data_IF_246750691516
#
_entry.id   IF_246750691516
#
_cell.length_a   1.000
_cell.length_b   1.000
_cell.length_c   1.000
_cell.angle_alpha   90.00
_cell.angle_beta   90.00
_cell.angle_gamma   90.00
#
_symmetry.space_group_name_H-M   'P 1'
#
loop_
_entity.id
_entity.type
_entity.pdbx_description
1 polymer ?
#
# COMPACT_ATOMS: atom_id res chain seq x y z
N UNK A 1 -9.78 -9.74 -26.41
CA UNK A 1 -9.71 -8.36 -25.85
C UNK A 1 -11.01 -8.48 -25.09
N UNK A 2 -11.53 -8.21 -23.88
CA UNK A 2 -12.34 -7.89 -23.11
C UNK A 2 -12.92 -5.84 -22.98
N UNK A 3 -14.08 -6.39 -23.72
CA UNK A 3 -15.29 -5.27 -23.43
C UNK A 3 -15.70 -4.66 -22.23
N UNK A 4 -15.90 -4.25 -21.95
CA UNK A 4 -16.75 -3.61 -20.71
C UNK A 4 -17.84 -3.59 -20.84
N UNK A 5 -18.89 -4.17 -19.75
CA UNK A 5 -20.49 -4.78 -20.23
C UNK A 5 -20.97 -3.13 -20.32
N UNK A 6 -22.19 -3.18 -20.55
CA UNK A 6 -23.13 -1.86 -20.32
C UNK A 6 -23.46 -1.40 -18.56
N UNK A 7 -23.19 -0.15 -17.98
CA UNK A 7 -23.18 0.66 -16.81
C UNK A 7 -24.36 -0.62 -15.88
N UNK A 8 -25.23 -0.66 -16.76
CA UNK A 8 -26.32 -1.31 -15.12
C UNK A 8 -26.21 -2.77 -15.71
N UNK A 9 -25.17 -3.23 -16.41
CA UNK A 9 -25.21 -4.83 -16.32
C UNK A 9 -23.79 -4.98 -15.27
N UNK A 10 -23.03 -4.23 -15.49
CA UNK A 10 -22.15 -3.95 -14.31
C UNK A 10 -22.76 -3.70 -12.93
N UNK A 11 -23.79 -3.26 -12.77
CA UNK A 11 -24.10 -2.56 -11.41
C UNK A 11 -24.73 -4.36 -10.88
N UNK A 12 -25.08 -5.04 -12.10
CA UNK A 12 -26.38 -6.14 -11.75
C UNK A 12 -24.94 -6.97 -11.26
N UNK A 13 -23.77 -7.13 -12.35
CA UNK A 13 -22.94 -8.68 -11.61
C UNK A 13 -22.48 -8.29 -10.66
N UNK A 14 -22.42 -6.91 -9.76
CA UNK A 14 -22.02 -6.38 -8.38
C UNK A 14 -22.85 -6.91 -7.06
N UNK A 15 -24.31 -6.52 -8.42
CA UNK A 15 -25.59 -6.83 -6.94
C UNK A 15 -25.20 -8.69 -6.91
N UNK A 16 -25.02 -9.77 -8.01
CA UNK A 16 -25.34 -10.94 -8.27
C UNK A 16 -24.02 -11.64 -7.17
N UNK A 17 -22.88 -10.73 -6.97
CA UNK A 17 -21.65 -11.55 -6.22
C UNK A 17 -22.20 -10.86 -4.51
N UNK A 18 -23.64 -10.56 -4.25
CA UNK A 18 -23.59 -9.84 -3.29
C UNK A 18 -22.96 -8.22 -2.57
N UNK A 19 -22.25 -7.55 -3.59
CA UNK A 19 -21.94 -6.26 -2.92
C UNK A 19 -23.31 -5.45 -2.45
N UNK A 20 -23.14 -4.74 -1.63
CA UNK A 20 -23.32 -3.66 -0.98
C UNK A 20 -23.36 -2.24 -1.73
N UNK A 21 -23.94 -2.16 -2.99
CA UNK A 21 -24.15 -0.92 -3.74
C UNK A 21 -24.58 0.35 -3.74
N UNK A 22 -24.16 1.42 -3.59
CA UNK A 22 -24.56 2.62 -3.65
C UNK A 22 -24.14 2.77 -4.73
N UNK A 23 -25.17 3.58 -5.30
CA UNK A 23 -25.41 4.74 -6.95
C UNK A 23 -25.14 6.00 -6.10
N UNK A 24 -23.82 6.57 -6.84
CA UNK A 24 -23.67 8.34 -6.83
C UNK A 24 -23.90 8.66 -7.84
N UNK A 25 -25.32 9.82 -7.47
CA UNK A 25 -25.65 11.12 -8.40
C UNK A 25 -25.85 9.69 -10.23
N UNK A 26 -25.67 10.42 -11.11
CA UNK A 26 -25.42 10.16 -12.43
C UNK A 26 -23.86 9.11 -12.66
N UNK A 27 -23.47 8.07 -11.78
CA UNK A 27 -22.65 7.54 -11.91
C UNK A 27 -22.28 7.09 -13.54
N UNK A 28 -23.26 6.90 -14.02
CA UNK A 28 -23.32 5.93 -15.45
C UNK A 28 -22.39 6.38 -16.56
N UNK A 29 -22.44 7.49 -16.32
CA UNK A 29 -22.56 8.50 -17.58
C UNK A 29 -21.28 9.51 -17.18
N UNK A 30 -20.69 9.13 -15.64
CA UNK A 30 -19.67 9.83 -15.19
C UNK A 30 -18.26 9.53 -15.81
N UNK A 31 -17.94 10.27 -16.57
CA UNK A 31 -16.74 9.45 -17.20
C UNK A 31 -15.29 10.06 -17.43
N UNK A 32 -14.34 10.15 -18.41
CA UNK A 32 -13.50 11.01 -18.88
C UNK A 32 -13.29 10.21 -20.25
N UNK A 33 -14.14 9.86 -20.98
CA UNK A 33 -14.09 9.15 -22.23
C UNK A 33 -13.53 10.20 -23.16
N UNK A 34 -13.59 11.52 -23.03
CA UNK A 34 -13.37 12.75 -23.67
C UNK A 34 -12.08 12.97 -23.90
N UNK A 35 -11.09 12.37 -23.11
CA UNK A 35 -10.01 12.55 -22.62
C UNK A 35 -8.95 11.00 -23.11
N UNK A 36 -9.46 10.45 -23.86
CA UNK A 36 -9.14 8.89 -24.85
C UNK A 36 -9.95 7.86 -24.24
N UNK A 37 -9.54 6.91 -25.29
CA UNK A 37 -11.21 5.33 -25.19
C UNK A 37 -10.61 4.69 -23.66
N UNK A 38 -11.80 4.19 -23.70
CA UNK A 38 -11.66 3.18 -22.43
C UNK A 38 -11.95 2.03 -22.82
N UNK A 39 -11.09 0.94 -22.28
CA UNK A 39 -10.90 -0.49 -23.49
C UNK A 39 -9.72 -0.49 -23.82
N UNK A 40 -9.79 -2.22 -24.28
CA UNK A 40 -10.59 -3.25 -23.81
C UNK A 40 -9.78 -3.17 -22.63
N UNK A 41 -10.74 -3.42 -21.65
CA UNK A 41 -10.27 -3.71 -20.12
C UNK A 41 -9.42 -5.20 -19.91
N UNK A 42 -8.91 -4.85 -18.93
CA UNK A 42 -7.41 -6.34 -18.72
C UNK A 42 -7.34 -5.96 -17.34
N UNK A 43 -8.06 -5.75 -16.34
CA UNK A 43 -8.59 -6.05 -14.46
C UNK A 43 -8.98 -5.22 -13.87
N UNK A 44 -8.48 -5.45 -12.62
CA UNK A 44 -9.39 -4.64 -11.59
C UNK A 44 -8.24 -4.14 -10.88
N UNK A 45 -8.17 -2.87 -10.57
CA UNK A 45 -7.34 -2.07 -9.84
C UNK A 45 -7.64 -2.02 -8.60
N UNK A 46 -6.77 -2.18 -7.29
CA UNK A 46 -7.08 -1.67 -6.14
C UNK A 46 -6.06 -0.64 -5.13
N UNK A 47 -7.15 0.77 -4.66
CA UNK A 47 -5.93 1.59 -4.38
C UNK A 47 -6.92 1.13 -2.64
N UNK A 48 -6.07 2.90 -2.33
CA UNK A 48 -6.23 3.18 -1.11
C UNK A 48 -6.52 4.82 -1.44
N UNK A 49 -6.86 5.02 -0.44
CA UNK A 49 -7.11 6.78 -0.81
C UNK A 49 -6.38 7.85 -0.29
N UNK A 50 -6.06 7.77 0.84
CA UNK A 50 -5.08 8.65 1.66
C UNK A 50 -6.60 9.62 1.98
N UNK A 51 -7.81 8.75 2.71
CA UNK A 51 -8.77 9.90 3.06
C UNK A 51 -9.27 8.78 4.18
N UNK A 52 -9.72 9.96 5.03
CA UNK A 52 -10.47 9.46 6.35
C UNK A 52 -12.31 10.21 6.24
N UNK A 53 -13.25 9.08 6.71
CA UNK A 53 -14.51 9.56 6.48
C UNK A 53 -15.37 9.40 5.30
N UNK A 54 -16.42 9.00 5.18
CA UNK A 54 -16.75 8.19 3.58
C UNK A 54 -17.36 9.44 2.98
N UNK A 55 -18.19 10.06 3.42
CA UNK A 55 -18.66 11.62 3.19
C UNK A 55 -17.73 11.93 1.75
N UNK A 56 -16.39 12.45 2.48
CA UNK A 56 -15.34 13.37 2.23
C UNK A 56 -14.27 12.24 1.04
N UNK A 57 -14.41 10.91 1.06
CA UNK A 57 -13.64 9.89 0.35
C UNK A 57 -14.27 9.47 -0.78
N UNK A 58 -15.94 9.87 -0.81
CA UNK A 58 -16.98 9.65 -1.90
C UNK A 58 -17.15 11.23 -2.90
N UNK A 59 -16.56 12.16 -2.07
CA UNK A 59 -16.50 13.27 -3.09
C UNK A 59 -15.45 13.68 -3.44
N UNK A 60 -14.04 13.26 -2.92
CA UNK A 60 -13.08 13.32 -3.38
C UNK A 60 -13.06 12.35 -4.72
N UNK A 61 -13.45 11.23 -4.39
CA UNK A 61 -13.09 10.50 -5.60
C UNK A 61 -14.30 10.49 -7.12
N UNK A 62 -15.60 11.24 -6.54
CA UNK A 62 -16.20 11.61 -7.54
C UNK A 62 -15.47 12.76 -8.14
N UNK A 63 -15.39 13.88 -7.79
CA UNK A 63 -14.97 14.94 -8.11
C UNK A 63 -13.94 15.39 -8.48
N UNK A 64 -12.90 14.81 -7.76
CA UNK A 64 -11.30 14.69 -7.66
C UNK A 64 -10.70 16.16 -7.78
N UNK A 65 -10.17 16.62 -8.03
CA UNK A 65 -9.51 18.29 -7.65
C UNK A 65 -8.70 19.12 -8.48
N UNK A 66 -8.29 20.00 -8.12
CA UNK A 66 -7.62 21.22 -9.30
C UNK A 66 -6.46 20.21 -10.02
N UNK A 67 -6.17 19.54 -9.22
CA UNK A 67 -4.39 18.86 -10.11
C UNK A 67 -4.53 17.40 -11.00
N UNK A 68 -6.11 16.72 -10.28
CA UNK A 68 -6.71 15.50 -11.07
C UNK A 68 -8.12 15.02 -10.69
N UNK A 69 -8.88 16.36 -12.10
CA UNK A 69 -9.75 15.80 -12.12
C UNK A 69 -10.56 14.80 -11.98
N UNK A 70 -11.42 14.27 -11.43
CA UNK A 70 -12.57 12.92 -11.75
C UNK A 70 -13.25 12.56 -12.31
N UNK A 71 -13.82 11.22 -12.54
CA UNK A 71 -14.03 10.41 -11.32
C UNK A 71 -12.60 9.84 -11.68
N UNK A 72 -12.22 9.57 -10.15
CA UNK A 72 -10.49 9.19 -9.53
C UNK A 72 -10.68 7.35 -9.36
N UNK A 73 -12.06 7.01 -9.56
CA UNK A 73 -12.00 5.51 -9.83
C UNK A 73 -13.87 4.76 -10.33
N UNK A 74 -14.17 3.84 -10.62
CA UNK A 74 -15.29 3.32 -10.96
C UNK A 74 -16.14 3.52 -9.05
N UNK A 75 -15.30 2.79 -8.38
CA UNK A 75 -16.36 2.42 -7.39
C UNK A 75 -15.28 2.97 -5.78
N UNK A 76 -15.92 3.59 -4.88
CA UNK A 76 -15.25 3.87 -3.61
C UNK A 76 -15.84 2.90 -2.89
N UNK A 77 -14.68 2.03 -1.80
CA UNK A 77 -15.04 1.04 -0.87
C UNK A 77 -15.03 1.94 0.72
N UNK A 78 -16.00 1.86 1.39
CA UNK A 78 -15.85 2.73 2.66
C UNK A 78 -15.87 1.40 4.09
N UNK A 79 -15.20 1.82 4.84
CA UNK A 79 -14.90 0.93 6.11
C UNK A 79 -16.02 0.42 6.26
N UNK A 80 -16.80 0.50 6.65
CA UNK A 80 -18.46 -0.16 6.77
C UNK A 80 -18.72 -1.49 5.00
N UNK A 81 -17.65 -1.82 3.92
CA UNK A 81 -18.22 -2.46 3.47
C UNK A 81 -18.67 -1.94 2.39
N UNK A 82 -19.60 -0.71 1.84
CA UNK A 82 -20.27 -0.27 0.80
C UNK A 82 -19.07 -0.02 0.07
N UNK A 83 -20.11 -0.52 -0.95
CA UNK A 83 -19.15 0.41 -2.59
C UNK A 83 -20.53 1.31 -3.49
N UNK A 84 -19.90 2.29 -3.15
CA UNK A 84 -20.04 3.56 -3.83
C UNK A 84 -19.77 3.98 -5.90
N UNK A 85 -20.57 3.72 -6.54
CA UNK A 85 -20.17 3.65 -7.85
C UNK A 85 -19.95 5.23 -7.76
N UNK A 86 -19.11 5.78 -8.36
CA UNK A 86 -18.96 7.25 -9.21
C UNK A 86 -18.80 7.59 -10.07
N UNK A 87 -18.07 6.71 -11.09
CA UNK A 87 -18.43 7.06 -12.43
C UNK A 87 -18.22 5.62 -13.31
N UNK A 88 -18.14 5.39 -14.49
CA UNK A 88 -18.17 4.56 -15.75
C UNK A 88 -17.76 5.27 -16.74
N UNK A 89 -16.58 4.36 -17.10
CA UNK A 89 -15.87 5.05 -18.38
C UNK A 89 -14.27 4.94 -18.01
N UNK A 90 -13.31 4.99 -18.81
CA UNK A 90 -12.08 5.60 -18.48
C UNK A 90 -12.18 6.93 -17.06
N UNK A 91 -11.30 6.65 -16.35
CA UNK A 91 -11.12 7.61 -14.89
C UNK A 91 -9.63 7.75 -14.80
N UNK A 92 -9.88 8.44 -13.93
CA UNK A 92 -8.40 9.06 -13.23
C UNK A 92 -8.07 8.05 -12.03
N UNK A 93 -7.30 7.02 -12.36
CA UNK A 93 -7.05 6.07 -11.15
C UNK A 93 -5.18 5.63 -11.16
N UNK A 94 -5.35 4.81 -12.59
CA UNK A 94 -4.21 3.95 -12.95
C UNK A 94 -3.39 5.02 -13.10
N UNK A 95 -3.46 5.64 -13.79
CA UNK A 95 -2.12 6.63 -14.83
C UNK A 95 -1.42 6.34 -15.40
N UNK A 96 0.11 6.88 -15.40
CA UNK A 96 1.18 5.97 -16.34
C UNK A 96 1.63 4.53 -15.42
N UNK A 97 1.90 3.45 -15.98
CA UNK A 97 2.71 2.02 -15.13
C UNK A 97 3.15 1.30 -16.43
N UNK A 98 3.41 0.23 -16.24
CA UNK A 98 4.24 -0.60 -16.69
C UNK A 98 4.05 -1.54 -17.54
N UNK A 99 4.40 -1.56 -18.83
CA UNK A 99 3.75 -2.65 -19.92
C UNK A 99 3.88 -4.09 -19.82
N UNK A 100 5.10 -4.33 -19.26
CA UNK A 100 5.42 -6.02 -18.57
C UNK A 100 4.22 -6.10 -18.07
N UNK A 101 4.42 -5.36 -16.69
CA UNK A 101 3.09 -5.74 -16.00
C UNK A 101 1.74 -5.75 -16.50
N UNK A 102 1.14 -5.06 -17.54
CA UNK A 102 0.35 -5.30 -18.39
C UNK A 102 0.19 -6.25 -19.05
N UNK A 103 0.94 -6.90 -19.64
CA UNK A 103 1.39 -7.90 -20.22
C UNK A 103 0.96 -9.00 -19.37
N UNK A 104 1.70 -9.06 -18.42
CA UNK A 104 1.53 -10.12 -17.28
C UNK A 104 0.50 -10.54 -16.85
N UNK A 105 -0.41 -9.19 -16.88
CA UNK A 105 -2.04 -9.16 -16.51
C UNK A 105 -3.15 -9.77 -17.25
N UNK A 106 -2.53 -9.45 -18.65
CA UNK A 106 -3.32 -9.85 -19.95
C UNK A 106 -2.74 -11.13 -20.05
N UNK A 107 -1.96 -12.11 -19.79
CA UNK A 107 -1.76 -13.47 -19.84
C UNK A 107 -1.66 -14.25 -19.08
N UNK A 108 -2.10 -13.76 -18.19
CA UNK A 108 -2.95 -14.26 -16.19
C UNK A 108 -1.86 -14.96 -15.45
N UNK A 109 -0.04 -14.27 -16.08
CA UNK A 109 1.04 -14.38 -15.60
C UNK A 109 1.49 -14.05 -14.24
N UNK A 110 2.47 -14.58 -13.79
CA UNK A 110 3.16 -13.99 -12.14
C UNK A 110 3.74 -12.08 -12.71
N UNK A 111 3.27 -11.35 -12.13
CA UNK A 111 3.72 -10.05 -12.31
C UNK A 111 5.09 -9.88 -12.56
N UNK A 112 6.07 -9.19 -13.18
CA UNK A 112 7.10 -8.83 -13.02
C UNK A 112 7.50 -7.44 -11.71
N UNK A 113 8.38 -7.44 -11.53
CA UNK A 113 8.79 -6.48 -10.74
C UNK A 113 8.76 -4.92 -11.45
N UNK A 114 7.58 -3.85 -11.44
CA UNK A 114 7.98 -2.61 -12.15
C UNK A 114 8.93 -1.95 -12.18
N UNK A 115 9.46 -1.39 -13.37
CA UNK A 115 10.53 -0.52 -13.20
C UNK A 115 10.16 0.51 -14.26
N UNK A 116 8.78 0.68 -15.12
CA UNK A 116 9.06 2.00 -15.93
C UNK A 116 7.31 2.60 -15.63
N UNK A 117 7.15 3.44 -16.44
CA UNK A 117 5.93 4.22 -16.13
C UNK A 117 5.42 5.19 -17.74
N UNK A 118 5.64 3.78 -18.74
CA UNK A 118 5.55 4.05 -20.07
C UNK A 118 3.95 3.70 -20.68
N UNK A 119 2.99 3.05 -20.23
CA UNK A 119 1.67 2.74 -20.23
C UNK A 119 0.74 3.48 -19.90
N UNK A 120 -0.47 4.11 -20.51
CA UNK A 120 -1.80 4.32 -19.60
C UNK A 120 -2.92 3.62 -19.65
N UNK A 121 -2.90 3.23 -18.09
CA UNK A 121 -3.54 2.51 -17.25
C UNK A 121 -4.97 2.71 -17.41
N UNK A 122 -5.36 4.45 -17.13
CA UNK A 122 -6.40 4.48 -17.02
C UNK A 122 -7.45 4.06 -17.64
N UNK A 123 -7.20 3.73 -19.40
CA UNK A 123 -8.11 2.52 -20.09
C UNK A 123 -8.38 1.16 -19.88
N UNK A 124 -7.31 0.95 -19.00
CA UNK A 124 -7.62 -0.49 -18.65
C UNK A 124 -7.98 -1.13 -17.91
N UNK A 125 -8.05 -0.66 -16.77
CA UNK A 125 -8.61 -1.11 -15.66
C UNK A 125 -9.68 -0.33 -14.79
N UNK A 126 -10.53 -1.50 -14.15
CA UNK A 126 -11.87 -1.57 -12.79
C UNK A 126 -10.72 -0.85 -12.04
N UNK A 127 -11.06 1.05 -11.89
CA UNK A 127 -10.13 1.11 -10.45
C UNK A 127 -11.17 0.92 -9.29
N UNK A 128 -11.09 0.29 -8.47
CA UNK A 128 -11.49 0.92 -7.43
C UNK A 128 -11.07 1.18 -5.68
N UNK A 129 -11.16 2.68 -5.08
CA UNK A 129 -10.33 3.35 -3.83
C UNK A 129 -11.13 2.71 -3.00
N UNK A 130 -10.01 2.67 -1.73
CA UNK A 130 -10.62 1.86 -0.63
C UNK A 130 -10.29 3.54 0.40
N UNK A 131 -11.49 3.76 1.13
CA UNK A 131 -11.35 5.10 2.34
C UNK A 131 -9.80 4.24 3.47
N UNK A 132 -9.15 4.66 3.40
CA UNK A 132 -7.55 4.08 4.10
C UNK A 132 -6.72 5.54 4.22
N UNK A 133 -5.88 5.70 5.41
CA UNK A 133 -5.33 6.91 5.68
C UNK A 133 -3.73 6.37 5.13
N UNK A 134 -3.80 5.10 4.27
CA UNK A 134 -2.21 4.63 3.44
C UNK A 134 -1.14 5.21 4.62
N UNK A 135 -0.94 5.23 5.32
CA UNK A 135 0.42 5.14 6.22
C UNK A 135 0.84 3.81 7.38
N UNK A 136 -0.43 2.47 6.56
CA UNK A 136 -0.18 0.99 7.17
C UNK A 136 -0.47 0.78 8.52
N UNK A 137 -1.00 2.04 9.40
CA UNK A 137 -1.64 1.43 10.49
C UNK A 137 -3.12 1.69 10.73
N UNK A 138 -3.78 2.27 9.98
CA UNK A 138 -5.25 2.74 10.06
C UNK A 138 -5.71 0.88 9.32
N UNK A 139 -6.45 0.25 9.91
CA UNK A 139 -6.91 -1.03 9.70
C UNK A 139 -8.01 -1.11 8.35
N UNK A 140 -7.59 -2.49 7.67
CA UNK A 140 -8.59 -2.94 7.39
C UNK A 140 -9.90 -3.39 7.84
N UNK A 141 -11.18 -2.89 7.77
CA UNK A 141 -12.02 -3.78 8.61
C UNK A 141 -12.63 -4.84 7.91
N UNK A 142 -12.56 -6.47 8.16
CA UNK A 142 -13.19 -7.35 7.48
C UNK A 142 -13.99 -7.25 6.61
N UNK A 143 -15.07 -6.24 6.57
CA UNK A 143 -16.06 -6.19 5.80
C UNK A 143 -15.75 -4.96 4.65
N UNK A 144 -14.51 -4.46 4.60
CA UNK A 144 -14.02 -3.80 3.41
C UNK A 144 -13.24 -4.59 2.30
N UNK A 145 -12.47 -5.51 3.60
CA UNK A 145 -11.73 -6.43 3.07
C UNK A 145 -12.46 -7.44 1.55
N UNK A 146 -13.99 -7.97 2.66
CA UNK A 146 -14.48 -8.66 1.50
C UNK A 146 -15.19 -7.64 0.45
N UNK A 147 -15.64 -6.32 0.93
CA UNK A 147 -16.55 -5.67 -0.12
C UNK A 147 -15.25 -5.75 -1.33
N UNK A 148 -13.89 -5.73 -1.26
CA UNK A 148 -12.75 -5.59 -2.39
C UNK A 148 -12.71 -6.76 -2.78
N UNK A 149 -12.72 -8.23 -2.24
CA UNK A 149 -13.01 -9.53 -2.25
C UNK A 149 -14.42 -9.43 -3.88
N UNK A 150 -15.02 -9.53 -3.23
CA UNK A 150 -16.90 -9.49 -3.90
C UNK A 150 -16.75 -8.39 -5.06
N UNK A 151 -16.10 -7.51 -5.08
CA UNK A 151 -16.02 -6.28 -6.52
C UNK A 151 -15.17 -6.77 -7.47
N UNK A 152 -13.56 -7.77 -7.13
CA UNK A 152 -13.31 -8.55 -7.75
C UNK A 152 -13.19 -9.38 -8.30
N UNK A 153 -13.99 -10.61 -7.34
CA UNK A 153 -14.68 -11.55 -8.28
C UNK A 153 -15.99 -11.49 -8.84
N UNK A 154 -16.53 -10.18 -8.73
CA UNK A 154 -17.73 -9.72 -9.73
C UNK A 154 -16.95 -9.99 -10.98
N UNK A 155 -16.69 -9.08 -11.28
CA UNK A 155 -15.28 -8.19 -12.75
C UNK A 155 -14.44 -9.63 -12.87
N UNK A 156 -13.86 -10.17 -12.54
CA UNK A 156 -13.56 -11.65 -13.07
C UNK A 156 -14.57 -12.45 -13.28
N UNK A 157 -15.44 -12.98 -13.33
CA UNK A 157 -16.40 -13.91 -13.01
C UNK A 157 -17.16 -13.23 -14.88
N UNK A 158 -17.89 -11.72 -14.51
CA UNK A 158 -18.44 -11.26 -15.72
C UNK A 158 -17.19 -11.54 -17.40
N UNK A 159 -15.65 -11.18 -16.87
CA UNK A 159 -14.90 -11.65 -18.38
C UNK A 159 -14.61 -12.86 -18.32
N UNK A 160 -14.70 -13.62 -17.64
CA UNK A 160 -13.99 -15.38 -17.67
C UNK A 160 -12.91 -15.48 -16.97
N UNK A 161 -12.06 -14.35 -16.39
CA UNK A 161 -10.90 -14.06 -15.36
C UNK A 161 -10.57 -14.64 -14.51
N UNK A 162 -9.68 -15.23 -13.95
CA UNK A 162 -8.71 -15.36 -12.74
C UNK A 162 -8.55 -13.79 -12.02
N UNK A 163 -7.92 -14.44 -10.62
CA UNK A 163 -7.80 -13.43 -9.84
C UNK A 163 -6.54 -12.69 -10.22
N UNK A 164 -6.13 -13.28 -11.12
CA UNK A 164 -4.65 -12.67 -11.57
C UNK A 164 -4.78 -11.57 -12.08
N UNK A 165 -5.80 -11.12 -13.00
CA UNK A 165 -6.22 -10.18 -13.37
C UNK A 165 -6.52 -8.82 -11.86
N UNK A 166 -6.13 -9.51 -11.02
CA UNK A 166 -6.73 -7.94 -9.50
C UNK A 166 -5.00 -7.86 -8.98
N UNK A 167 -5.00 -6.55 -9.57
CA UNK A 167 -3.58 -5.58 -9.17
C UNK A 167 -3.80 -5.00 -7.68
N UNK A 168 -2.62 -4.49 -7.47
CA UNK A 168 -2.41 -2.76 -6.72
C UNK A 168 -2.04 -2.17 -7.26
N UNK A 169 -1.79 -0.49 -7.12
CA UNK A 169 -1.58 0.62 -7.63
C UNK A 169 0.48 0.34 -7.47
N UNK A 170 0.70 -0.13 -6.29
CA UNK A 170 1.84 -0.91 -5.86
C UNK A 170 2.59 -1.78 -7.09
N UNK A 171 1.82 -2.48 -7.38
CA UNK A 171 2.60 -3.65 -8.39
C UNK A 171 2.38 -3.39 -10.18
N UNK A 172 1.76 -1.81 -10.12
CA UNK A 172 1.56 -1.76 -11.42
C UNK A 172 2.37 -0.33 -11.81
N UNK A 173 2.94 0.54 -10.84
CA UNK A 173 3.73 1.80 -11.41
C UNK A 173 4.91 1.96 -10.24
N UNK A 174 6.43 2.12 -11.00
CA UNK A 174 7.08 2.67 -9.53
C UNK A 174 7.14 4.10 -8.55
N UNK A 175 7.34 3.46 -7.35
CA UNK A 175 7.31 4.12 -6.04
C UNK A 175 6.01 4.12 -5.89
N UNK A 176 4.82 3.75 -6.08
CA UNK A 176 3.83 3.76 -5.35
C UNK A 176 3.48 2.78 -4.77
N UNK A 177 2.33 2.92 -3.62
CA UNK A 177 2.50 2.16 -2.29
C UNK A 177 1.52 1.69 -1.81
N UNK A 178 0.60 2.01 -3.06
CA UNK A 178 -1.18 1.23 -2.16
C UNK A 178 -1.71 0.19 -3.47
N UNK A 179 -2.77 -0.50 -2.94
CA UNK A 179 -2.82 -0.70 -1.18
C UNK A 179 -1.72 -0.82 -0.35
N UNK A 180 -1.95 -0.26 1.04
CA UNK A 180 -0.92 -0.89 2.30
C UNK A 180 -1.60 -1.17 3.44
N UNK A 181 -1.26 -2.21 4.21
CA UNK A 181 -1.95 -3.01 5.17
C UNK A 181 -2.24 -4.45 5.26
N UNK A 182 -2.30 -4.85 3.55
CA UNK A 182 -2.66 -6.12 3.27
C UNK A 182 -1.82 -6.31 1.75
N UNK A 183 -1.64 -7.49 1.61
CA UNK A 183 -0.64 -7.75 0.31
C UNK A 183 -1.89 -8.31 -0.93
N UNK A 184 -1.66 -8.34 -2.03
CA UNK A 184 -2.49 -8.13 -3.19
C UNK A 184 -2.15 -9.84 -3.14
N UNK A 185 -0.79 -10.44 -3.16
CA UNK A 185 -1.08 -11.89 -3.15
C UNK A 185 -2.25 -12.53 -2.41
N UNK A 186 -2.13 -12.18 -0.81
CA UNK A 186 -3.45 -12.47 0.33
C UNK A 186 -5.06 -12.19 -0.32
N UNK A 187 -4.89 -11.04 -1.13
CA UNK A 187 -6.41 -10.92 -1.43
C UNK A 187 -6.64 -11.59 -2.76
N UNK A 188 -5.54 -12.23 -3.88
CA UNK A 188 -5.89 -12.63 -4.98
C UNK A 188 -6.27 -14.62 -4.75
N UNK A 189 -5.83 -14.69 -3.25
CA UNK A 189 -6.29 -16.29 -2.85
C UNK A 189 -7.47 -15.79 -2.41
N UNK A 190 -8.29 -15.02 -1.77
CA UNK A 190 -9.65 -14.81 -1.44
C UNK A 190 -10.73 -14.55 -2.17
N UNK A 191 -10.17 -14.16 -3.77
CA UNK A 191 -10.90 -13.39 -5.19
C UNK A 191 -10.73 -15.19 -5.88
N UNK A 192 -9.66 -15.83 -5.52
CA UNK A 192 -9.47 -17.13 -6.38
C UNK A 192 -10.94 -18.00 -5.59
N UNK A 193 -11.00 -18.46 -4.32
CA UNK A 193 -11.58 -19.02 -3.55
C UNK A 193 -12.70 -18.78 -3.57
N UNK A 194 -13.32 -17.22 -3.89
CA UNK A 194 -14.94 -16.81 -3.87
C UNK A 194 -14.98 -17.28 -5.41
N UNK A 195 -14.19 -17.19 -6.79
CA UNK A 195 -14.56 -18.19 -7.75
C UNK A 195 -14.60 -19.24 -8.00
N UNK A 196 -13.86 -20.04 -7.22
CA UNK A 196 -14.48 -21.20 -7.33
C UNK A 196 -13.34 -22.24 -7.84
N UNK A 197 -11.91 -21.08 -8.21
CA UNK A 197 -10.66 -21.78 -8.72
C UNK A 197 -9.88 -22.26 -7.31
N UNK A 198 -9.84 -23.98 -7.82
CA UNK A 198 -8.33 -24.75 -6.42
C UNK A 198 -7.24 -23.17 -6.56
N UNK A 199 -7.20 -22.04 -5.79
CA UNK A 199 -5.62 -21.66 -5.24
C UNK A 199 -4.66 -22.85 -5.31
N UNK A 200 -3.08 -22.68 -6.06
CA UNK A 200 -2.13 -23.25 -5.54
C UNK A 200 -1.71 -22.36 -4.27
N UNK A 201 -1.44 -22.94 -3.43
CA UNK A 201 -0.89 -22.31 -2.26
C UNK A 201 0.07 -21.17 -2.47
N UNK A 202 -0.23 -20.10 -2.22
CA UNK A 202 0.72 -19.38 -2.09
C UNK A 202 1.10 -19.37 -0.94
N UNK A 203 2.87 -19.62 -0.73
CA UNK A 203 2.80 -18.96 0.51
C UNK A 203 3.65 -17.74 0.30
N UNK A 204 2.24 -16.97 1.24
CA UNK A 204 2.61 -15.48 1.70
C UNK A 204 4.06 -15.05 1.78
N UNK A 205 4.76 -14.30 1.51
CA UNK A 205 6.35 -13.88 1.56
C UNK A 205 5.85 -13.96 3.27
N UNK A 206 6.67 -14.40 4.25
CA UNK A 206 6.99 -14.33 5.55
C UNK A 206 7.12 -12.72 5.96
N UNK A 207 6.40 -11.81 6.57
CA UNK A 207 6.80 -10.50 6.74
C UNK A 207 7.72 -10.47 7.01
N UNK A 208 8.82 -9.64 6.20
CA UNK A 208 9.94 -9.38 6.16
C UNK A 208 10.29 -8.39 6.99
N UNK A 209 10.81 -8.52 8.13
CA UNK A 209 11.27 -7.48 9.30
C UNK A 209 12.28 -6.44 8.60
N UNK A 210 11.74 -5.40 8.73
CA UNK A 210 13.02 -4.27 8.51
C UNK A 210 14.92 -4.69 8.57
N UNK A 211 15.73 -4.36 7.77
CA UNK A 211 16.82 -4.75 7.89
C UNK A 211 18.03 -3.33 7.96
N UNK A 212 18.77 -3.38 9.44
CA UNK A 212 19.23 -2.28 9.66
C UNK A 212 20.65 -2.80 9.47
N UNK A 213 21.42 -1.84 8.85
CA UNK A 213 22.70 -2.10 8.31
C UNK A 213 23.72 -1.46 9.47
N UNK A 214 24.72 -2.77 10.20
CA UNK A 214 25.35 -2.15 11.57
C UNK A 214 26.11 -1.35 11.49
N UNK A 215 27.22 -1.15 9.70
CA UNK A 215 27.91 -0.56 9.67
C UNK A 215 27.58 0.54 9.06
N UNK A 216 26.32 0.66 8.25
CA UNK A 216 26.15 2.26 7.77
C UNK A 216 25.37 2.90 9.53
N UNK A 217 24.92 2.48 9.96
CA UNK A 217 24.45 2.74 11.26
C UNK A 217 25.55 3.87 12.48
N UNK A 218 26.62 2.67 12.57
CA UNK A 218 27.29 2.83 13.27
C UNK A 218 28.14 4.30 12.51
N UNK A 219 28.82 4.28 11.46
CA UNK A 219 29.07 5.55 10.51
C UNK A 219 28.01 6.60 10.75
N UNK A 220 26.80 6.63 10.64
CA UNK A 220 25.66 7.56 10.85
C UNK A 220 25.78 8.56 12.63
N UNK A 221 26.08 7.07 13.26
CA UNK A 221 26.30 7.73 14.75
C UNK A 221 27.44 8.19 14.89
N UNK A 222 28.61 8.38 14.48
CA UNK A 222 29.60 8.86 14.47
C UNK A 222 29.83 10.16 13.50
N UNK A 223 29.07 10.48 12.74
CA UNK A 223 29.03 11.63 11.92
C UNK A 223 28.30 12.97 12.32
N UNK A 224 27.00 12.16 12.51
CA UNK A 224 25.71 12.92 12.51
C UNK A 224 25.75 13.72 13.85
N UNK A 225 26.14 13.27 15.33
CA UNK A 225 25.63 14.64 16.13
C UNK A 225 26.83 16.01 15.69
N UNK A 226 27.69 15.46 14.74
CA UNK A 226 28.67 17.40 14.73
C UNK A 226 28.06 17.64 13.81
N UNK A 227 27.06 17.32 12.83
CA UNK A 227 26.78 17.64 11.59
C UNK A 227 25.64 19.08 11.89
N UNK A 228 26.08 19.85 10.96
CA UNK A 228 25.20 21.33 10.95
C UNK A 228 23.46 21.25 10.45
N UNK A 229 22.92 21.01 10.85
CA UNK A 229 21.11 20.70 10.96
C UNK A 229 20.79 19.14 11.30
N UNK A 230 19.73 18.41 10.79
CA UNK A 230 19.70 17.04 10.60
C UNK A 230 19.85 16.14 9.49
N UNK A 231 20.84 15.93 8.79
CA UNK A 231 21.05 15.32 7.82
C UNK A 231 20.83 14.00 7.60
N UNK A 232 20.00 13.09 6.89
CA UNK A 232 19.91 11.96 6.94
C UNK A 232 20.48 11.25 5.99
N UNK A 233 21.80 10.77 6.99
CA UNK A 233 23.21 9.80 6.13
C UNK A 233 22.93 8.40 6.01
N UNK A 234 21.67 7.93 6.46
CA UNK A 234 21.68 6.58 6.40
C UNK A 234 20.18 6.68 7.12
N UNK A 235 18.92 5.99 5.87
CA UNK A 235 18.05 5.91 5.99
C UNK A 235 17.67 4.79 7.05
N UNK A 236 18.45 3.70 7.58
CA UNK A 236 17.96 2.81 8.58
C UNK A 236 18.16 3.79 10.27
N UNK A 237 17.96 4.30 10.50
CA UNK A 237 18.29 5.65 11.79
C UNK A 237 16.87 5.24 11.64
N UNK A 238 15.92 5.88 10.82
CA UNK A 238 14.43 6.12 11.14
C UNK A 238 13.99 4.70 12.04
N UNK A 239 14.51 3.58 11.54
CA UNK A 239 14.02 2.12 12.24
C UNK A 239 14.50 1.98 13.34
N UNK A 240 15.73 2.56 13.55
CA UNK A 240 16.45 2.41 15.39
C UNK A 240 15.52 3.65 16.21
N UNK A 241 15.23 4.92 15.34
CA UNK A 241 14.89 5.72 16.09
C UNK A 241 13.20 5.69 16.67
N UNK A 242 12.12 4.80 15.77
CA UNK A 242 11.10 4.46 15.80
C UNK A 242 11.27 3.26 17.00
N UNK A 243 12.04 2.73 17.25
CA UNK A 243 12.25 1.87 18.15
C UNK A 243 12.38 2.33 19.38
N UNK A 244 13.51 3.36 19.43
CA UNK A 244 13.63 4.07 20.79
C UNK A 244 12.27 4.98 21.42
N UNK A 245 11.79 5.05 20.26
CA UNK A 245 10.58 6.04 20.51
C UNK A 245 9.27 4.94 21.33
N UNK A 246 9.26 3.87 20.84
CA UNK A 246 8.69 2.84 21.50
C UNK A 246 8.80 2.22 22.37
N UNK A 247 10.50 2.04 22.66
CA UNK A 247 10.71 2.24 23.97
C UNK A 247 10.82 3.01 24.99
N UNK A 248 10.15 4.27 24.32
CA UNK A 248 9.71 5.87 25.69
C UNK A 248 11.19 6.61 25.36
N UNK A 249 12.20 6.14 24.75
CA UNK A 249 13.39 6.56 25.13
C UNK A 249 14.14 7.99 24.06
N UNK A 250 13.25 7.96 23.18
CA UNK A 250 13.53 9.23 22.36
C UNK A 250 11.93 9.51 21.95
N UNK A 251 11.60 11.02 22.03
CA UNK A 251 10.66 11.72 21.82
C UNK A 251 9.97 11.67 20.67
N UNK A 252 8.85 11.42 19.72
CA UNK A 252 8.42 11.10 18.51
C UNK A 252 8.79 12.23 17.73
N UNK A 253 8.95 13.64 18.25
CA UNK A 253 9.07 15.01 17.19
C UNK A 253 10.74 14.70 16.66
N UNK A 254 11.66 13.73 17.22
CA UNK A 254 12.71 13.49 16.90
C UNK A 254 13.81 12.75 16.65
N UNK A 255 12.41 11.44 15.81
CA UNK A 255 12.63 10.98 15.43
C UNK A 255 12.43 11.00 13.57
N UNK A 256 13.61 12.00 13.48
CA UNK A 256 13.88 12.84 12.56
C UNK A 256 14.61 12.19 10.83
N UNK A 257 15.05 10.79 11.37
CA UNK A 257 16.02 9.86 10.88
C UNK A 257 17.42 10.39 10.78
N UNK A 258 17.92 11.14 11.36
CA UNK A 258 19.41 11.72 12.10
C UNK A 258 19.79 11.50 13.43
N UNK A 259 20.95 10.50 12.92
CA UNK A 259 21.52 9.84 14.29
C UNK A 259 22.27 11.27 15.32
N UNK A 260 21.30 12.07 15.69
CA UNK A 260 22.16 13.30 16.41
C UNK A 260 22.26 13.05 18.34
N UNK A 261 22.59 13.99 18.46
CA UNK A 261 22.81 13.92 19.93
C UNK A 261 21.90 13.11 20.87
N UNK A 262 20.67 13.59 20.56
CA UNK A 262 19.32 12.87 21.04
C UNK A 262 19.23 11.58 20.78
N UNK A 263 19.38 11.14 19.38
CA UNK A 263 19.72 9.36 19.72
C UNK A 263 20.82 8.75 19.73
N UNK A 264 21.87 9.54 20.21
CA UNK A 264 22.46 9.13 20.69
C UNK A 264 22.64 8.72 22.55
N UNK A 265 21.94 9.43 23.19
CA UNK A 265 21.52 9.59 24.22
C UNK A 265 20.50 8.83 24.52
N UNK A 266 19.58 8.61 24.17
CA UNK A 266 18.30 7.84 24.12
C UNK A 266 19.03 6.45 23.49
N UNK A 267 19.96 5.71 22.77
CA UNK A 267 20.14 4.54 22.30
C UNK A 267 21.30 3.97 23.72
N UNK A 268 22.52 5.19 24.45
CA UNK A 268 23.10 5.00 25.70
C UNK A 268 22.00 4.34 26.98
N UNK A 269 20.69 4.83 26.76
CA UNK A 269 19.62 4.55 27.45
C UNK A 269 19.73 3.05 27.65
N UNK A 270 19.21 2.95 26.33
CA UNK A 270 18.86 1.72 25.60
C UNK A 270 19.82 0.62 26.47
N UNK A 271 21.00 0.82 25.77
CA UNK A 271 22.55 -0.08 26.15
C UNK A 271 22.34 -0.54 27.62
N UNK A 272 21.93 0.73 28.70
CA UNK A 272 22.33 0.62 30.23
C UNK A 272 21.27 -0.23 30.66
N UNK A 273 19.52 -0.14 29.63
CA UNK A 273 18.53 -1.10 30.66
C UNK A 273 18.85 -2.17 30.54
N UNK A 274 18.31 -3.16 31.55
CA UNK A 274 18.40 -4.81 31.17
C UNK A 274 17.82 -5.17 30.08
N UNK A 275 16.96 -4.56 29.58
CA UNK A 275 16.67 -5.11 28.10
C UNK A 275 17.30 -4.87 26.52
N UNK A 276 18.69 -3.78 27.08
CA UNK A 276 19.20 -3.37 25.72
C UNK A 276 20.82 -4.11 26.27
N UNK A 277 20.85 -4.63 27.37
CA UNK A 277 22.17 -5.28 27.73
C UNK A 277 22.76 -4.90 29.20
N UNK A 278 22.23 -4.39 30.00
CA UNK A 278 23.04 -3.81 30.99
C UNK A 278 24.26 -3.58 31.38
N UNK A 279 24.85 -2.91 30.14
CA UNK A 279 26.04 -2.14 29.57
C UNK A 279 26.74 -0.21 30.65
N UNK A 280 27.87 -0.68 31.39
CA UNK A 280 28.06 0.17 31.76
C UNK A 280 29.36 1.24 31.15
N UNK A 281 29.75 2.04 31.91
CA UNK A 281 30.93 2.88 30.81
C UNK A 281 30.80 2.94 29.96
N UNK A 282 32.36 2.98 28.97
CA UNK A 282 32.42 3.09 28.01
C UNK A 282 31.81 2.22 26.52
N UNK A 283 30.86 0.86 27.63
CA UNK A 283 29.82 0.15 26.77
C UNK A 283 28.63 0.69 26.54
N UNK A 284 28.44 1.96 27.40
CA UNK A 284 27.10 2.42 27.10
C UNK A 284 27.25 3.86 26.69
N UNK A 285 27.93 4.14 25.53
CA UNK A 285 27.96 5.37 24.77
C UNK A 285 27.19 6.03 24.24
N UNK A 286 26.34 5.14 23.41
CA UNK A 286 25.15 4.86 21.99
C UNK A 286 25.58 4.97 21.03
N UNK A 287 26.92 4.74 20.61
CA UNK A 287 27.14 4.05 19.34
C UNK A 287 26.92 2.50 19.35
N UNK A 288 25.82 2.18 18.42
CA UNK A 288 25.15 1.21 18.07
C UNK A 288 26.30 -0.33 18.03
N UNK A 289 26.43 -1.06 19.15
CA UNK A 289 27.44 -2.41 18.84
C UNK A 289 26.13 -3.40 18.56
N UNK A 290 26.61 -4.43 17.82
CA UNK A 290 25.96 -5.39 16.78
C UNK A 290 25.39 -6.17 18.08
N UNK A 291 25.59 -6.91 19.31
CA UNK A 291 24.74 -7.04 20.55
C UNK A 291 23.67 -6.34 20.54
N UNK A 292 23.53 -4.73 21.36
CA UNK A 292 22.88 -4.08 21.65
C UNK A 292 21.74 -3.62 20.70
N UNK A 293 21.95 -3.79 19.25
CA UNK A 293 21.18 -3.55 18.29
C UNK A 293 20.75 -4.40 17.72
N UNK A 294 20.94 -5.52 18.07
CA UNK A 294 19.97 -7.17 17.87
C UNK A 294 19.48 -6.90 18.98
N UNK A 295 19.63 -7.02 20.11
CA UNK A 295 18.59 -7.00 20.96
C UNK A 295 17.56 -5.95 20.89
N UNK A 296 17.98 -4.83 20.43
CA UNK A 296 17.02 -3.78 20.04
C UNK A 296 15.69 -4.42 18.82
N UNK A 297 16.08 -4.58 18.02
CA UNK A 297 15.59 -5.27 16.46
C UNK A 297 14.50 -7.01 16.89
N UNK A 298 15.12 -7.65 17.78
CA UNK A 298 14.65 -8.67 18.41
C UNK A 298 13.37 -8.00 19.32
N UNK A 299 13.33 -6.72 19.81
CA UNK A 299 12.30 -6.31 20.78
C UNK A 299 11.43 -5.78 19.97
N UNK A 300 11.85 -4.84 19.09
CA UNK A 300 10.96 -3.71 18.38
C UNK A 300 10.82 -4.32 16.78
N UNK A 301 10.75 -4.99 16.33
CA UNK A 301 10.52 -5.51 14.94
C UNK A 301 11.56 -5.67 13.77
N UNK A 302 12.51 -5.40 13.80
CA UNK A 302 13.86 -5.69 13.07
C UNK A 302 15.14 -7.04 12.97
N UNK A 303 15.72 -6.48 11.79
CA UNK A 303 16.48 -7.64 11.94
C UNK A 303 18.01 -6.63 11.65
N UNK A 304 19.33 -7.30 11.82
CA UNK A 304 20.54 -6.30 11.94
C UNK A 304 21.68 -7.36 10.91
N UNK A 305 21.90 -6.58 9.81
CA UNK A 305 23.04 -6.79 8.92
C UNK A 305 24.41 -6.59 9.38
N UNK A 306 25.60 -7.14 9.05
CA UNK A 306 26.79 -6.44 9.36
C UNK A 306 27.14 -5.80 7.61
#
# INVERSE_FOLDING_TARGET
MATPPPARTFLQCLIDEGVSVVEVGGWETRNRNHKGPWGPVQGVMIHHTVTSGSKRTIEICRNGYSGLPGPLCHGVITKDGRVHLVGYGRANHAGLGDDDVLRAVMDERALPADNEANTDGNRHFYGFECENLGDGDDPWPDAQLLAIEKVAAAICREHGWTARRVIGHLEWQPGKVDPRGFTMAAMRVRVDKRLGIPSKPVTLPKPQKPVVDLSKLVAAAKSNPSAQGSPVTYSGVRIVEAALVDAGLLAKPLSDGHYGTATVTAYAKWQRSKAGGGYTGPDADGIPGKTSLTKLGAKYGFTVTA
#
